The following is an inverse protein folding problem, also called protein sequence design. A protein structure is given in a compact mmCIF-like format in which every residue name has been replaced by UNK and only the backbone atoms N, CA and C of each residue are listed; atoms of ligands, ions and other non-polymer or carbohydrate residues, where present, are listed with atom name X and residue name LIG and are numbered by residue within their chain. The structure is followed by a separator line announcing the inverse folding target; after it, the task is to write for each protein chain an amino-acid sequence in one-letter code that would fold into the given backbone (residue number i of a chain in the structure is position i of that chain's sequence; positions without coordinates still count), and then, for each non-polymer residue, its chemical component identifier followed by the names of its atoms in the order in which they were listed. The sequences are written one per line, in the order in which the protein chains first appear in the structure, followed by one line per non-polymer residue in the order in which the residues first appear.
data_IF_133287056850
#
_entry.id   IF_133287056850
#
_cell.length_a   1.000
_cell.length_b   1.000
_cell.length_c   1.000
_cell.angle_alpha   90.00
_cell.angle_beta   90.00
_cell.angle_gamma   90.00
#
_symmetry.space_group_name_H-M   'P 1'
#
loop_
_entity.id
_entity.type
_entity.pdbx_description
1 polymer ?
#
# COMPACT_ATOMS: atom_id res chain seq x y z
N UNK A 1 35.68 -84.66 -55.02
CA UNK A 1 36.06 -83.71 -55.17
C UNK A 1 34.98 -82.22 -54.44
N UNK A 2 35.42 -81.22 -53.56
CA UNK A 2 34.54 -79.52 -53.10
C UNK A 2 34.79 -80.04 -51.97
N UNK A 3 35.27 -79.25 -50.89
CA UNK A 3 35.24 -79.47 -49.97
C UNK A 3 34.39 -77.80 -49.26
N UNK A 4 33.52 -78.23 -48.33
CA UNK A 4 32.98 -77.09 -47.91
C UNK A 4 33.12 -76.44 -46.32
N UNK A 5 33.84 -75.28 -46.44
CA UNK A 5 34.24 -74.72 -45.13
C UNK A 5 32.91 -74.34 -44.47
N UNK A 6 32.83 -74.66 -43.02
CA UNK A 6 32.21 -74.43 -41.82
C UNK A 6 33.16 -73.08 -41.59
N UNK A 7 32.22 -71.44 -41.83
CA UNK A 7 32.60 -70.37 -40.79
C UNK A 7 32.02 -70.62 -39.63
N UNK A 8 32.88 -70.05 -38.29
CA UNK A 8 32.32 -70.11 -37.41
C UNK A 8 31.87 -69.12 -36.64
N UNK A 9 30.46 -68.88 -36.01
CA UNK A 9 29.95 -67.64 -35.87
C UNK A 9 30.23 -67.46 -34.40
N UNK A 10 31.12 -66.37 -34.18
CA UNK A 10 31.17 -66.12 -32.54
C UNK A 10 30.26 -64.97 -32.05
N UNK A 11 29.47 -65.85 -30.84
CA UNK A 11 28.77 -65.29 -30.21
C UNK A 11 29.30 -63.85 -29.05
N UNK A 12 29.14 -63.20 -29.49
CA UNK A 12 29.61 -62.10 -28.39
C UNK A 12 28.43 -61.91 -27.56
N UNK A 13 28.29 -62.25 -25.91
CA UNK A 13 27.49 -61.63 -25.20
C UNK A 13 27.84 -60.51 -24.73
N UNK A 14 26.92 -59.51 -24.96
CA UNK A 14 26.65 -58.00 -24.53
C UNK A 14 26.13 -57.96 -23.22
N UNK A 15 26.73 -57.73 -22.36
CA UNK A 15 26.49 -57.69 -20.75
C UNK A 15 25.86 -56.13 -20.58
N UNK A 16 24.41 -55.73 -21.13
CA UNK A 16 24.15 -54.69 -20.41
C UNK A 16 23.98 -54.37 -19.09
N UNK A 17 24.35 -52.93 -18.83
CA UNK A 17 24.90 -52.32 -17.66
C UNK A 17 23.69 -51.15 -17.56
N UNK A 18 22.28 -52.25 -16.73
CA UNK A 18 21.61 -50.99 -17.02
C UNK A 18 22.16 -50.17 -15.75
N UNK A 19 22.54 -49.18 -15.75
CA UNK A 19 22.26 -47.94 -14.82
C UNK A 19 20.90 -47.60 -14.36
N UNK A 20 20.89 -48.21 -13.34
CA UNK A 20 19.62 -47.28 -12.94
C UNK A 20 19.91 -46.24 -12.05
N UNK A 21 19.45 -44.88 -12.67
CA UNK A 21 19.65 -43.84 -12.05
C UNK A 21 18.96 -43.93 -10.69
N UNK A 22 19.03 -44.22 -9.65
CA UNK A 22 18.18 -43.65 -8.15
C UNK A 22 17.91 -42.49 -8.39
N UNK A 23 16.98 -41.78 -8.96
CA UNK A 23 16.19 -40.56 -8.50
C UNK A 23 15.71 -40.96 -7.23
N UNK A 24 16.97 -40.01 -6.39
CA UNK A 24 16.18 -40.40 -4.76
C UNK A 24 15.46 -38.62 -4.50
N UNK A 25 14.33 -39.18 -3.55
CA UNK A 25 13.91 -38.11 -3.42
C UNK A 25 14.22 -36.75 -3.09
N UNK A 26 14.01 -36.06 -4.35
CA UNK A 26 13.99 -34.17 -3.97
C UNK A 26 13.75 -33.77 -3.12
N UNK A 27 15.17 -33.71 -1.96
CA UNK A 27 14.71 -32.97 -0.51
C UNK A 27 13.91 -31.90 -0.75
N UNK A 28 12.81 -32.09 -0.38
CA UNK A 28 11.93 -30.79 -0.61
C UNK A 28 12.35 -30.06 0.65
N UNK A 29 12.85 -28.59 0.63
CA UNK A 29 13.10 -27.65 1.36
C UNK A 29 12.36 -27.93 2.33
N UNK A 30 12.89 -27.96 3.96
CA UNK A 30 11.79 -27.88 4.73
C UNK A 30 10.65 -26.60 4.76
N UNK A 31 9.36 -26.71 5.25
CA UNK A 31 8.70 -25.54 5.16
C UNK A 31 8.43 -24.60 6.00
N UNK A 32 8.89 -23.40 5.29
CA UNK A 32 9.33 -22.26 5.88
C UNK A 32 8.60 -21.65 7.37
N UNK A 33 8.96 -22.10 8.36
CA UNK A 33 7.93 -21.85 9.76
C UNK A 33 8.81 -20.56 10.82
N UNK A 34 8.48 -20.26 11.42
CA UNK A 34 8.37 -18.92 12.50
C UNK A 34 7.24 -17.63 12.46
N UNK A 35 7.59 -16.78 13.18
CA UNK A 35 6.64 -15.36 13.67
C UNK A 35 6.93 -14.55 12.82
N UNK A 36 5.47 -13.76 12.49
CA UNK A 36 6.21 -12.31 11.49
C UNK A 36 4.99 -11.39 11.86
N UNK A 37 5.72 -10.58 13.03
CA UNK A 37 4.82 -9.25 13.47
C UNK A 37 5.06 -8.13 12.43
N UNK A 38 3.99 -8.13 11.76
CA UNK A 38 3.39 -6.66 11.12
C UNK A 38 3.06 -5.75 11.80
N UNK A 39 3.65 -3.99 11.21
CA UNK A 39 3.07 -3.25 11.61
C UNK A 39 2.48 -2.22 10.65
N UNK A 40 1.71 -2.10 10.70
CA UNK A 40 0.65 -1.55 9.23
C UNK A 40 -0.38 -0.59 9.56
N UNK A 41 -0.64 0.14 8.95
CA UNK A 41 -1.77 0.73 8.73
C UNK A 41 -2.91 0.67 7.65
N UNK A 42 -2.73 -0.79 7.17
CA UNK A 42 -4.55 -1.06 6.72
C UNK A 42 -5.12 -1.31 7.50
N UNK A 43 -6.48 -1.24 7.06
CA UNK A 43 -7.88 -0.84 8.04
C UNK A 43 -8.09 -2.73 8.54
N UNK A 44 -8.16 -2.80 9.82
CA UNK A 44 -8.53 -4.02 10.42
C UNK A 44 -9.72 -4.61 9.99
N UNK A 45 -10.53 -4.59 8.97
CA UNK A 45 -11.72 -5.27 8.31
C UNK A 45 -10.57 -6.19 7.50
N UNK A 46 -9.75 -5.14 6.74
CA UNK A 46 -8.40 -6.13 5.73
C UNK A 46 -8.05 -6.98 6.19
N UNK A 47 -7.31 -6.57 7.64
CA UNK A 47 -6.04 -7.71 8.25
C UNK A 47 -7.09 -9.05 8.66
N UNK A 48 -8.61 -9.03 8.98
CA UNK A 48 -9.27 -9.95 9.36
C UNK A 48 -9.93 -11.00 7.94
N UNK A 49 -10.25 -10.10 7.26
CA UNK A 49 -10.09 -10.89 5.77
C UNK A 49 -9.11 -11.65 5.08
N UNK A 50 -7.37 -10.93 5.24
CA UNK A 50 -6.18 -11.79 5.38
C UNK A 50 -6.04 -12.82 6.08
N UNK A 51 -5.94 -13.11 7.10
CA UNK A 51 -5.84 -13.94 8.11
C UNK A 51 -6.08 -15.40 7.68
N UNK A 52 -7.82 -15.78 7.19
CA UNK A 52 -8.16 -17.37 7.33
C UNK A 52 -7.08 -17.42 5.90
N UNK A 53 -6.75 -16.82 4.72
CA UNK A 53 -6.36 -16.92 3.92
C UNK A 53 -4.26 -17.11 3.85
N UNK A 54 -3.98 -16.42 5.20
CA UNK A 54 -2.31 -16.24 5.65
C UNK A 54 -2.48 -17.75 6.49
N UNK A 55 -3.48 -18.01 7.38
CA UNK A 55 -3.00 -18.88 8.07
C UNK A 55 -3.18 -20.45 7.51
N UNK A 56 -4.34 -20.87 6.24
CA UNK A 56 -4.39 -21.52 5.32
C UNK A 56 -3.41 -21.76 4.17
N UNK A 57 -2.82 -20.99 3.53
CA UNK A 57 -1.18 -20.89 3.08
C UNK A 57 -0.30 -21.30 3.33
N UNK A 58 -0.19 -20.52 4.52
CA UNK A 58 1.25 -20.81 5.58
C UNK A 58 1.31 -20.83 6.66
N UNK A 59 0.73 -22.45 7.17
CA UNK A 59 0.32 -22.82 8.64
C UNK A 59 1.56 -22.80 9.43
N UNK A 60 2.52 -23.30 8.93
CA UNK A 60 3.66 -22.97 10.10
C UNK A 60 4.11 -21.29 9.79
N UNK A 61 3.51 -20.90 9.24
CA UNK A 61 3.95 -18.96 9.72
C UNK A 61 2.77 -18.69 10.71
N UNK A 62 2.87 -18.20 12.04
CA UNK A 62 2.39 -16.78 12.43
C UNK A 62 2.34 -16.04 12.35
N UNK A 63 1.12 -14.89 11.87
CA UNK A 63 1.43 -13.83 11.21
C UNK A 63 0.61 -13.03 12.51
N UNK A 64 1.30 -12.03 13.14
CA UNK A 64 0.44 -11.34 13.96
C UNK A 64 0.86 -9.34 13.59
N UNK A 65 -0.25 -8.71 14.00
CA UNK A 65 -0.27 -7.53 13.61
C UNK A 65 -0.04 -6.60 14.81
N UNK A 66 0.51 -5.09 14.53
CA UNK A 66 0.11 -4.59 15.06
C UNK A 66 -0.20 -3.65 14.42
N UNK A 67 -1.81 -2.76 14.73
CA UNK A 67 -2.36 -1.98 13.98
C UNK A 67 -2.34 -0.52 14.08
N UNK A 68 -2.56 0.59 13.32
CA UNK A 68 -2.74 1.53 14.11
C UNK A 68 -2.57 2.74 12.49
N UNK A 69 -2.93 3.68 12.83
CA UNK A 69 -2.94 4.77 11.78
C UNK A 69 -1.22 5.29 11.80
N UNK A 70 -0.59 5.47 10.08
CA UNK A 70 0.58 5.44 10.25
C UNK A 70 1.39 6.57 11.33
N UNK A 71 1.15 7.47 11.42
CA UNK A 71 1.99 8.00 12.55
C UNK A 71 2.44 7.87 13.42
N UNK A 72 1.19 6.88 14.29
CA UNK A 72 0.91 5.65 15.29
C UNK A 72 1.80 4.80 15.54
N UNK A 73 2.26 4.41 13.74
CA UNK A 73 3.29 3.29 14.13
C UNK A 73 4.78 3.77 14.01
N UNK A 74 5.38 5.07 13.05
CA UNK A 74 6.42 5.67 13.20
C UNK A 74 6.83 5.71 14.02
N UNK A 75 5.32 6.62 15.15
CA UNK A 75 5.95 6.63 16.67
C UNK A 75 6.28 5.41 17.58
N UNK A 76 5.79 4.23 17.75
CA UNK A 76 5.95 3.19 18.12
C UNK A 76 7.42 2.69 17.62
N UNK A 77 7.81 2.86 16.30
CA UNK A 77 9.26 2.22 15.72
C UNK A 77 10.12 3.33 16.25
N UNK A 78 10.13 4.39 15.91
CA UNK A 78 11.03 5.54 16.63
C UNK A 78 11.45 4.98 17.84
N UNK A 79 10.51 4.81 18.97
CA UNK A 79 10.59 4.44 20.32
C UNK A 79 11.45 3.42 20.18
N UNK A 80 11.00 2.21 19.85
CA UNK A 80 11.52 0.85 19.74
C UNK A 80 13.08 0.91 19.19
N UNK A 81 13.54 1.76 18.10
CA UNK A 81 14.88 1.81 17.95
C UNK A 81 15.79 2.98 18.74
N UNK A 82 15.05 3.96 19.61
CA UNK A 82 16.19 4.10 20.10
C UNK A 82 17.01 3.68 21.47
N UNK A 83 15.35 2.11 21.80
CA UNK A 83 16.14 1.20 22.43
C UNK A 83 16.68 0.00 22.02
N UNK A 84 17.16 0.69 20.65
CA UNK A 84 18.18 -0.41 20.01
C UNK A 84 17.79 -1.91 18.80
N UNK A 85 16.14 -1.76 19.14
CA UNK A 85 15.20 -2.84 17.98
C UNK A 85 14.21 -2.37 17.87
N UNK A 86 13.77 -3.12 16.93
CA UNK A 86 11.85 -3.24 16.96
C UNK A 86 11.69 -4.62 17.09
N UNK A 87 10.23 -4.52 17.32
CA UNK A 87 9.40 -6.16 17.31
C UNK A 87 8.87 -6.24 15.81
N UNK A 88 9.16 -4.96 14.97
CA UNK A 88 8.63 -5.56 13.41
C UNK A 88 9.34 -6.23 12.84
N UNK A 89 8.97 -7.34 12.18
CA UNK A 89 9.47 -7.78 10.73
C UNK A 89 9.22 -7.60 9.44
N UNK A 90 8.02 -6.56 9.41
CA UNK A 90 7.38 -5.98 7.98
C UNK A 90 7.06 -5.08 8.26
N UNK A 91 6.86 -3.69 8.18
CA UNK A 91 6.63 -2.29 7.91
C UNK A 91 5.71 -2.61 6.59
N UNK A 92 4.25 -1.39 6.95
CA UNK A 92 3.53 -1.76 5.83
C UNK A 92 2.17 -0.41 5.70
N UNK A 93 3.44 1.04 5.71
CA UNK A 93 2.07 1.95 5.88
C UNK A 93 1.96 2.77 4.98
N UNK A 94 1.08 3.99 4.85
CA UNK A 94 0.84 4.34 3.50
C UNK A 94 1.30 5.75 3.98
N UNK A 95 2.94 5.59 3.92
CA UNK A 95 3.87 6.80 3.95
C UNK A 95 5.45 6.60 3.03
N UNK A 96 5.36 6.45 1.66
CA UNK A 96 6.18 6.64 0.82
C UNK A 96 7.27 6.95 1.52
N UNK A 97 7.29 8.09 1.77
CA UNK A 97 8.17 9.58 2.39
C UNK A 97 9.18 8.87 3.65
N UNK A 98 8.47 7.97 4.45
CA UNK A 98 9.25 7.59 5.77
C UNK A 98 10.12 5.96 5.11
N UNK A 99 9.71 5.62 4.19
CA UNK A 99 10.37 4.01 3.80
C UNK A 99 11.66 4.56 2.72
N UNK A 100 11.84 6.24 2.58
CA UNK A 100 13.27 6.54 2.14
C UNK A 100 13.92 7.43 3.11
N UNK A 101 13.34 7.67 4.59
CA UNK A 101 14.27 7.81 6.02
C UNK A 101 14.41 6.36 5.92
N UNK A 102 13.93 5.34 6.39
CA UNK A 102 14.48 4.45 6.60
C UNK A 102 15.37 3.59 5.96
N UNK A 103 15.49 3.44 4.89
CA UNK A 103 16.30 3.05 3.75
C UNK A 103 17.98 3.94 3.85
N UNK A 104 17.77 5.64 4.46
CA UNK A 104 18.97 6.07 4.26
C UNK A 104 19.42 5.43 5.65
N UNK A 105 18.32 5.49 6.56
CA UNK A 105 19.10 5.16 8.07
C UNK A 105 19.59 3.66 8.34
N UNK A 106 19.37 3.11 7.28
CA UNK A 106 19.73 1.67 6.98
C UNK A 106 18.92 0.67 7.85
N UNK A 107 17.62 0.91 8.05
CA UNK A 107 16.86 0.32 8.61
C UNK A 107 15.75 -0.68 8.21
N UNK A 108 16.39 -1.12 6.84
CA UNK A 108 15.24 -2.02 5.76
C UNK A 108 16.29 -2.67 5.39
N UNK A 109 16.03 -4.01 5.11
CA UNK A 109 16.71 -5.26 4.50
C UNK A 109 16.22 -5.26 3.08
N UNK A 110 17.57 -5.53 2.26
CA UNK A 110 17.60 -5.34 1.24
C UNK A 110 17.19 -7.06 0.28
N UNK A 111 15.97 -6.98 -0.31
CA UNK A 111 15.32 -8.03 -0.55
C UNK A 111 14.72 -7.75 -2.42
N UNK A 112 15.53 -8.26 -2.78
CA UNK A 112 14.57 -8.13 -4.21
C UNK A 112 13.30 -9.52 -4.12
N UNK A 113 11.95 -9.52 -4.08
CA UNK A 113 11.17 -10.27 -4.62
C UNK A 113 10.68 -10.90 -6.11
N UNK A 114 10.80 -11.63 -6.28
CA UNK A 114 10.49 -12.48 -7.37
C UNK A 114 8.78 -11.70 -8.52
N UNK A 115 8.17 -11.36 -7.28
CA UNK A 115 7.06 -10.68 -7.74
C UNK A 115 7.09 -8.95 -7.94
N UNK A 116 8.36 -8.52 -7.71
CA UNK A 116 8.86 -6.74 -8.35
C UNK A 116 8.68 -6.93 -9.83
N UNK A 117 9.01 -8.04 -10.87
CA UNK A 117 9.01 -7.91 -12.42
C UNK A 117 7.21 -7.48 -12.35
N UNK A 118 6.05 -8.08 -11.98
CA UNK A 118 5.08 -7.67 -12.50
C UNK A 118 4.18 -6.88 -11.95
N UNK A 119 4.72 -5.65 -10.80
CA UNK A 119 4.84 -4.86 -10.34
C UNK A 119 5.00 -3.07 -11.15
N UNK A 120 4.00 -2.05 -11.08
CA UNK A 120 4.74 -0.99 -11.69
C UNK A 120 5.96 -0.11 -11.25
N UNK A 121 7.00 -0.62 -12.47
CA UNK A 121 8.37 0.23 -12.37
C UNK A 121 8.43 0.46 -11.19
N UNK A 122 7.61 1.75 -11.07
CA UNK A 122 7.79 3.33 -10.61
C UNK A 122 7.73 3.03 -8.78
N UNK A 123 6.99 2.57 -8.68
CA UNK A 123 6.42 1.66 -7.48
C UNK A 123 7.48 0.53 -6.68
N UNK A 124 8.51 0.21 -7.43
CA UNK A 124 9.48 -0.54 -6.85
C UNK A 124 10.81 0.18 -6.37
N UNK A 125 11.39 0.39 -5.45
CA UNK A 125 12.45 1.28 -5.18
C UNK A 125 13.73 0.33 -5.84
N UNK A 126 14.47 1.09 -6.83
CA UNK A 126 15.57 0.43 -7.50
C UNK A 126 16.74 -0.31 -6.91
N UNK A 127 16.92 -0.03 -5.72
CA UNK A 127 17.49 -0.99 -4.61
C UNK A 127 17.18 -1.97 -4.01
N UNK A 128 15.94 -1.82 -4.06
CA UNK A 128 14.93 -2.97 -3.39
C UNK A 128 15.17 -3.07 -2.22
N UNK A 129 14.93 -1.97 -1.22
CA UNK A 129 14.65 -1.95 0.03
C UNK A 129 13.47 -2.04 0.44
N UNK A 130 12.23 -1.91 -0.49
CA UNK A 130 10.82 -1.56 -0.21
C UNK A 130 10.01 -1.60 -1.82
N UNK A 131 8.74 -2.33 -1.43
CA UNK A 131 7.92 -1.54 -3.01
C UNK A 131 6.74 -0.78 -2.23
N UNK A 132 5.99 -0.65 -3.60
CA UNK A 132 4.49 -0.67 -3.06
C UNK A 132 3.79 -2.39 -2.75
N UNK A 133 2.28 -1.85 -2.08
CA UNK A 133 2.19 -3.10 -1.83
C UNK A 133 0.67 -2.99 -2.15
N UNK A 134 -0.01 -1.19 -1.76
CA UNK A 134 -1.68 -1.29 -2.30
C UNK A 134 -1.13 0.47 -2.51
N UNK A 135 -1.96 1.07 -2.94
CA UNK A 135 -2.59 2.31 -3.47
C UNK A 135 -3.68 3.03 -2.70
N UNK A 136 -3.19 4.15 -2.28
CA UNK A 136 -4.19 4.97 -2.17
C UNK A 136 -3.96 6.25 -3.15
N UNK A 137 -6.03 6.37 -2.84
CA UNK A 137 -6.42 7.38 -3.82
C UNK A 137 -7.09 8.74 -2.60
N UNK A 138 -5.95 9.82 -2.63
CA UNK A 138 -7.08 10.68 -2.18
C UNK A 138 -7.31 11.31 -3.20
N UNK A 139 -9.03 11.84 -2.87
CA UNK A 139 -9.94 13.19 -4.00
C UNK A 139 -10.85 13.21 -2.80
N UNK A 140 -11.90 14.10 -3.65
CA UNK A 140 -12.87 14.51 -2.67
C UNK A 140 -13.86 13.76 -2.53
N UNK A 141 -14.51 13.65 -1.20
CA UNK A 141 -15.85 13.07 -1.25
C UNK A 141 -16.93 13.57 -0.40
N UNK A 142 -18.15 13.25 -1.07
CA UNK A 142 -19.56 13.78 -0.83
C UNK A 142 -20.39 13.17 -0.16
N UNK A 143 -21.35 13.52 0.53
CA UNK A 143 -22.89 13.21 0.64
C UNK A 143 -23.57 13.56 -0.06
N UNK A 144 -23.99 12.45 -0.86
CA UNK A 144 -25.29 12.33 -2.43
C UNK A 144 -26.29 13.11 -1.85
N UNK A 145 -26.76 13.13 -0.16
CA UNK A 145 -28.04 13.71 0.30
C UNK A 145 -28.05 15.27 0.39
N UNK A 146 -26.54 15.53 0.57
CA UNK A 146 -26.26 17.24 0.79
C UNK A 146 -26.11 17.88 -0.01
N UNK A 147 -25.35 17.13 -1.41
CA UNK A 147 -24.46 17.89 -2.50
C UNK A 147 -25.51 17.35 -3.84
N UNK A 148 -26.18 18.62 -4.57
CA UNK A 148 -26.54 18.28 -5.89
C UNK A 148 -25.36 17.98 -6.82
N UNK A 149 -25.59 16.79 -7.84
CA UNK A 149 -25.14 16.81 -9.20
C UNK A 149 -24.43 18.49 -9.49
N UNK A 150 -25.55 18.77 -9.56
CA UNK A 150 -24.93 20.47 -10.22
C UNK A 150 -23.58 21.12 -9.53
N UNK A 151 -23.55 20.96 -8.30
CA UNK A 151 -22.84 21.71 -6.90
C UNK A 151 -21.61 20.81 -7.13
N UNK A 152 -21.45 19.71 -7.50
CA UNK A 152 -20.00 18.42 -7.45
C UNK A 152 -18.90 19.60 -7.56
N UNK A 153 -17.81 19.60 -6.68
CA UNK A 153 -16.38 20.25 -6.48
C UNK A 153 -15.82 19.38 -7.43
N UNK A 154 -15.17 19.98 -8.27
CA UNK A 154 -14.49 19.56 -9.63
C UNK A 154 -12.77 19.37 -9.48
N UNK A 155 -12.23 20.84 -8.62
CA UNK A 155 -10.88 20.55 -8.37
C UNK A 155 -10.58 20.86 -6.44
N UNK A 156 -9.74 20.49 -6.24
CA UNK A 156 -9.60 20.88 -5.30
C UNK A 156 -9.66 22.17 -4.04
N UNK A 157 -9.19 23.02 -5.10
CA UNK A 157 -10.01 24.26 -4.76
C UNK A 157 -11.45 24.89 -4.62
N UNK A 158 -12.40 24.02 -5.61
CA UNK A 158 -13.56 24.05 -5.14
C UNK A 158 -13.82 23.51 -3.71
N UNK A 159 -12.81 22.76 -2.56
CA UNK A 159 -13.14 22.89 -1.34
C UNK A 159 -13.59 24.24 -0.38
N UNK A 160 -12.89 25.27 -0.86
CA UNK A 160 -12.43 26.23 -0.37
C UNK A 160 -13.15 27.27 -0.88
N UNK A 161 -14.75 27.15 -1.55
CA UNK A 161 -15.75 27.83 -1.92
C UNK A 161 -16.77 28.11 -0.54
N UNK A 162 -16.78 29.36 -0.45
CA UNK A 162 -17.84 29.92 0.27
C UNK A 162 -19.07 29.05 0.97
N UNK A 163 -19.94 28.67 -0.09
CA UNK A 163 -20.71 27.53 0.10
C UNK A 163 -20.73 26.32 0.66
N UNK A 164 -19.78 26.01 0.81
CA UNK A 164 -19.18 24.90 1.87
C UNK A 164 -18.50 25.19 3.21
N UNK A 165 -18.73 26.75 3.82
CA UNK A 165 -18.27 27.10 5.04
C UNK A 165 -18.73 26.62 5.93
N UNK A 166 -17.71 25.52 7.24
CA UNK A 166 -17.89 24.47 8.31
C UNK A 166 -18.51 23.45 7.62
N UNK A 167 -18.82 23.10 6.51
CA UNK A 167 -19.12 21.72 5.67
C UNK A 167 -17.82 20.84 5.35
N UNK A 168 -16.48 21.42 5.14
CA UNK A 168 -15.55 20.55 4.70
C UNK A 168 -14.78 20.04 5.62
N UNK A 169 -14.24 19.01 5.42
CA UNK A 169 -13.71 18.02 6.18
C UNK A 169 -12.32 17.00 5.55
N UNK A 170 -11.17 17.36 6.58
CA UNK A 170 -9.91 16.47 6.21
C UNK A 170 -9.48 16.11 7.23
N UNK A 171 -8.55 14.59 6.78
CA UNK A 171 -7.62 13.99 8.03
C UNK A 171 -7.16 15.03 8.35
N UNK A 172 -6.36 15.16 9.42
CA UNK A 172 -5.61 15.57 10.16
C UNK A 172 -4.26 15.10 9.74
N UNK A 173 -2.89 16.10 9.28
CA UNK A 173 -1.70 14.97 8.45
C UNK A 173 -0.59 14.89 10.01
N UNK A 174 -1.21 15.35 11.05
CA UNK A 174 -0.30 14.79 12.29
C UNK A 174 -0.69 13.58 13.14
N UNK A 175 -1.71 13.18 12.10
CA UNK A 175 -2.41 11.59 13.07
C UNK A 175 -2.31 10.73 11.33
N UNK A 176 -2.37 10.68 10.50
CA UNK A 176 -2.65 10.32 9.34
C UNK A 176 -1.67 10.52 8.41
N UNK A 177 -0.97 8.95 7.57
CA UNK A 177 0.45 9.62 7.00
C UNK A 177 -0.42 9.89 5.55
N UNK A 178 -1.50 9.13 5.21
CA UNK A 178 -2.03 9.31 3.77
C UNK A 178 -2.56 11.36 3.86
N UNK A 179 -3.01 11.52 4.89
CA UNK A 179 -3.24 12.55 5.29
C UNK A 179 -1.96 14.00 5.05
N UNK A 180 -0.98 13.37 5.63
CA UNK A 180 0.65 14.33 5.73
C UNK A 180 1.11 14.07 4.22
N UNK A 181 1.46 13.04 3.43
CA UNK A 181 2.01 12.99 2.08
C UNK A 181 0.72 13.76 0.95
N UNK A 182 -0.56 13.72 1.47
CA UNK A 182 -1.52 14.52 0.76
C UNK A 182 -0.98 16.04 0.90
N UNK A 183 -1.01 16.18 2.44
CA UNK A 183 -0.62 17.81 2.57
C UNK A 183 0.77 18.32 1.49
N UNK A 184 1.51 17.57 2.02
CA UNK A 184 2.85 18.26 1.63
C UNK A 184 2.99 17.66 0.31
N UNK A 185 2.38 17.07 -1.02
CA UNK A 185 2.65 17.44 -2.17
C UNK A 185 1.35 18.33 -2.53
N UNK A 186 0.69 18.63 -1.84
CA UNK A 186 -0.66 20.12 -2.42
C UNK A 186 0.42 21.14 -2.04
N UNK A 187 1.26 21.54 -0.58
CA UNK A 187 1.74 22.35 -0.44
C UNK A 187 3.24 22.85 -1.55
N UNK A 188 3.46 21.17 -1.68
CA UNK A 188 4.49 21.63 -2.53
C UNK A 188 4.34 22.05 -4.04
N UNK A 189 2.95 22.03 -4.40
CA UNK A 189 1.99 21.66 -6.35
C UNK A 189 2.16 23.60 -6.39
N UNK A 190 2.85 23.69 -7.42
CA UNK A 190 2.72 25.30 -8.03
C UNK A 190 1.46 25.77 -8.09
N UNK A 191 0.05 24.83 -8.34
CA UNK A 191 -1.41 24.78 -8.66
C UNK A 191 -1.62 25.33 -7.24
N UNK A 192 -1.46 24.75 -6.24
CA UNK A 192 -1.79 24.99 -5.03
C UNK A 192 -1.49 25.87 -3.73
N UNK A 193 0.09 25.13 -3.37
CA UNK A 193 0.76 25.55 -2.26
C UNK A 193 0.15 25.88 -0.70
N UNK A 194 0.92 26.33 -0.08
CA UNK A 194 -0.09 26.85 1.56
C UNK A 194 -0.98 27.78 1.02
N UNK A 195 -1.13 28.55 0.42
CA UNK A 195 -2.37 29.38 0.36
C UNK A 195 -3.81 28.52 -0.26
N UNK A 196 -3.27 27.34 -0.54
CA UNK A 196 -5.12 26.69 -0.32
C UNK A 196 -5.05 26.40 0.50
N UNK A 197 -4.52 25.94 1.82
CA UNK A 197 -4.76 25.37 3.09
C UNK A 197 -5.08 26.32 3.71
N UNK A 198 -4.39 27.94 3.55
CA UNK A 198 -4.82 29.14 4.09
C UNK A 198 -6.45 29.58 3.64
N UNK A 199 -6.94 29.36 2.69
CA UNK A 199 -8.11 29.51 2.25
C UNK A 199 -8.75 28.04 2.34
N UNK A 200 -8.86 26.87 2.76
CA UNK A 200 -9.68 25.87 3.66
C UNK A 200 -10.14 26.39 5.28
N UNK A 201 -8.80 27.19 5.78
CA UNK A 201 -8.66 27.60 6.92
C UNK A 201 -9.84 28.89 7.30
N UNK A 202 -9.96 29.13 6.53
CA UNK A 202 -10.63 30.61 6.41
C UNK A 202 -11.84 30.15 5.91
N UNK A 203 -12.40 28.93 5.16
CA UNK A 203 -13.77 28.45 5.07
C UNK A 203 -13.73 27.50 6.37
N UNK A 204 -13.29 27.95 7.18
CA UNK A 204 -13.53 26.96 8.27
C UNK A 204 -13.71 25.35 8.13
N UNK A 205 -12.47 24.92 7.58
CA UNK A 205 -12.79 23.70 7.28
C UNK A 205 -12.26 22.58 8.88
N UNK A 206 -12.79 21.29 9.03
CA UNK A 206 -12.50 20.57 9.95
C UNK A 206 -11.55 19.69 9.95
N UNK A 207 -10.44 19.36 10.79
CA UNK A 207 -9.20 18.59 10.83
C UNK A 207 -9.87 17.21 11.83
N UNK A 208 -10.43 15.98 11.05
CA UNK A 208 -10.51 14.83 11.63
C UNK A 208 -9.32 13.96 11.86
N UNK A 209 -9.35 12.98 13.08
CA UNK A 209 -7.98 12.34 13.18
C UNK A 209 -7.75 11.26 12.55
N UNK A 210 -8.30 11.31 11.27
CA UNK A 210 -8.04 10.15 10.36
C UNK A 210 -9.45 10.00 9.23
N UNK A 211 -9.01 9.30 7.79
CA UNK A 211 -10.00 9.23 7.30
C UNK A 211 -11.50 8.30 7.63
N UNK A 212 -11.08 7.69 8.62
CA UNK A 212 -12.54 7.15 9.36
C UNK A 212 -13.27 7.97 10.09
N UNK A 213 -12.47 9.31 10.37
CA UNK A 213 -13.68 10.16 11.38
C UNK A 213 -14.08 11.45 10.47
N UNK A 214 -13.43 11.53 9.25
CA UNK A 214 -13.89 12.28 7.74
C UNK A 214 -15.17 11.53 7.43
N UNK A 215 -15.25 9.74 6.86
CA UNK A 215 -16.54 9.21 6.69
C UNK A 215 -17.26 9.14 7.38
N UNK A 216 -17.22 8.90 8.82
CA UNK A 216 -18.51 9.07 10.09
C UNK A 216 -19.04 10.30 9.73
N UNK A 217 -18.41 11.43 9.56
CA UNK A 217 -18.86 13.52 9.61
C UNK A 217 -19.78 13.18 7.99
N UNK A 218 -19.33 12.58 6.94
CA UNK A 218 -19.69 13.00 5.61
C UNK A 218 -20.90 12.01 5.56
N UNK A 219 -21.25 10.74 6.30
CA UNK A 219 -22.28 10.20 6.68
C UNK A 219 -23.04 10.59 7.43
N UNK A 220 -22.69 11.39 8.61
CA UNK A 220 -23.75 11.75 9.27
C UNK A 220 -24.62 13.11 9.33
N UNK A 221 -23.90 13.52 7.44
CA UNK A 221 -24.12 14.88 7.15
C UNK A 221 -23.90 16.12 8.02
N UNK A 222 -22.78 16.00 9.17
CA UNK A 222 -21.99 16.90 9.72
C UNK A 222 -21.14 18.41 8.89
N UNK A 223 -20.73 16.98 7.79
CA UNK A 223 -19.84 17.48 6.43
C UNK A 223 -20.74 17.32 5.18
N UNK A 224 -20.67 17.91 3.84
CA UNK A 224 -21.09 17.67 3.13
C UNK A 224 -19.69 17.47 2.27
N UNK A 225 -18.63 17.80 1.99
CA UNK A 225 -17.77 17.41 1.04
C UNK A 225 -16.25 17.19 2.15
N UNK A 226 -15.40 16.77 1.15
CA UNK A 226 -14.04 16.54 2.28
C UNK A 226 -12.96 15.75 0.92
N UNK A 227 -11.72 15.94 2.22
CA UNK A 227 -10.80 15.51 1.32
C UNK A 227 -11.03 13.89 1.68
N UNK A 228 -10.73 12.71 1.49
CA UNK A 228 -10.74 11.26 2.02
C UNK A 228 -10.26 10.23 0.46
N UNK A 229 -9.89 9.11 1.21
CA UNK A 229 -9.27 8.04 0.36
C UNK A 229 -10.78 7.20 -0.42
N UNK A 230 -10.36 7.06 -1.51
CA UNK A 230 -11.27 6.50 -2.57
C UNK A 230 -11.79 4.78 -2.01
N UNK A 231 -11.07 3.99 -1.06
CA UNK A 231 -11.62 2.79 -0.71
C UNK A 231 -12.58 3.20 0.84
N UNK A 232 -12.62 3.54 0.80
CA UNK A 232 -13.47 4.65 2.32
C UNK A 232 -14.79 5.01 1.70
N UNK A 233 -15.08 5.62 0.35
CA UNK A 233 -15.73 5.42 -0.08
C UNK A 233 -16.75 4.69 -0.89
N UNK A 234 -15.92 4.06 -1.70
CA UNK A 234 -15.97 2.68 -1.74
C UNK A 234 -17.29 1.49 -1.59
N UNK A 235 -16.47 1.37 -0.02
CA UNK A 235 -16.66 0.65 1.17
C UNK A 235 -18.13 1.20 1.24
N UNK A 236 -17.81 2.28 1.63
CA UNK A 236 -19.61 2.93 2.12
C UNK A 236 -20.45 2.98 1.20
N UNK A 237 -20.03 2.42 -0.32
CA UNK A 237 -21.46 3.18 -1.61
C UNK A 237 -21.46 1.60 -1.61
N UNK A 238 -20.83 0.34 -1.59
CA UNK A 238 -21.05 -1.04 -0.84
C UNK A 238 -22.17 -1.42 -0.08
N UNK A 239 -22.10 -0.85 1.08
CA UNK A 239 -22.80 -0.75 2.12
C UNK A 239 -24.15 -0.03 1.58
N UNK A 240 -24.65 0.42 0.82
CA UNK A 240 -25.39 1.11 0.57
C UNK A 240 -25.46 2.49 1.09
N UNK A 241 -24.46 2.96 1.29
CA UNK A 241 -24.36 4.72 2.56
C UNK A 241 -24.18 5.51 0.99
N UNK A 242 -24.64 6.82 1.30
CA UNK A 242 -25.04 7.93 0.18
C UNK A 242 -23.50 8.78 -0.39
N UNK A 243 -22.07 8.04 -0.07
CA UNK A 243 -21.25 8.87 -0.40
C UNK A 243 -20.63 8.65 -1.83
N UNK A 244 -20.39 9.48 -2.49
CA UNK A 244 -19.60 9.98 -3.77
C UNK A 244 -18.21 10.34 -3.46
N UNK A 245 -17.40 9.82 -4.57
CA UNK A 245 -15.91 10.17 -4.97
C UNK A 245 -16.12 10.90 -6.48
N UNK A 246 -15.05 12.24 -6.46
CA UNK A 246 -14.13 12.86 -7.27
C UNK A 246 -13.45 12.96 -6.95
N UNK A 247 -12.34 12.49 -8.40
CA UNK A 247 -11.50 12.43 -8.51
C UNK A 247 -10.88 14.01 -9.33
N UNK A 248 -10.37 14.72 -8.03
CA UNK A 248 -10.16 16.39 -8.69
C UNK A 248 -9.53 16.33 -10.15
N UNK A 249 -9.82 17.92 -10.91
CA UNK A 249 -9.66 17.60 -12.20
C UNK A 249 -7.90 18.13 -12.09
N UNK A 250 -7.64 18.96 -11.42
CA UNK A 250 -6.33 19.68 -10.99
C UNK A 250 -5.41 18.95 -10.26
N UNK A 251 -5.64 17.24 -10.25
CA UNK A 251 -4.90 15.80 -10.04
C UNK A 251 -5.72 15.23 -8.66
N UNK A 252 -5.52 14.01 -8.70
CA UNK A 252 -5.80 13.41 -6.86
C UNK A 252 -4.51 12.90 -6.48
N UNK A 253 -4.32 13.03 -5.33
CA UNK A 253 -3.11 12.17 -4.86
C UNK A 253 -2.96 10.88 -4.82
N UNK A 254 -2.02 10.11 -5.49
CA UNK A 254 -2.26 8.64 -5.70
C UNK A 254 -0.90 8.36 -4.73
N UNK A 255 -0.93 7.45 -3.75
CA UNK A 255 0.05 7.38 -2.65
C UNK A 255 0.34 5.88 -3.20
N UNK A 256 1.11 5.33 -3.30
CA UNK A 256 1.84 3.91 -3.31
C UNK A 256 1.97 3.98 -1.45
N UNK A 257 1.43 2.74 -0.94
CA UNK A 257 1.77 2.55 0.31
C UNK A 257 2.70 1.35 0.16
N UNK A 258 4.21 2.07 0.86
CA UNK A 258 4.90 0.76 0.67
C UNK A 258 4.86 -0.53 1.52
N UNK A 259 5.19 -1.51 1.42
CA UNK A 259 5.81 -2.69 2.44
C UNK A 259 7.62 -3.28 2.15
N UNK A 260 8.33 -2.96 3.42
CA UNK A 260 9.14 -3.28 3.98
C UNK A 260 9.69 -4.18 4.85
N UNK A 261 10.56 -4.82 4.85
CA UNK A 261 11.50 -6.00 5.40
C UNK A 261 12.51 -5.12 6.65
N UNK A 262 11.58 -5.13 8.14
CA UNK A 262 13.17 -4.92 8.75
C UNK A 262 14.49 -5.50 8.64
N UNK A 263 15.09 -4.68 8.47
CA UNK A 263 16.81 -5.26 8.96
C UNK A 263 17.65 -6.03 10.45
N UNK A 264 16.46 -5.49 11.16
CA UNK A 264 16.58 -6.54 12.69
C UNK A 264 15.75 -7.48 12.66
N UNK A 265 15.03 -8.16 12.04
CA UNK A 265 14.05 -9.09 11.65
C UNK A 265 15.09 -10.18 11.86
N UNK A 266 14.98 -11.14 12.69
CA UNK A 266 15.28 -12.80 13.20
C UNK A 266 14.34 -14.04 12.39
N UNK A 267 13.53 -12.97 11.91
CA UNK A 267 13.04 -14.20 10.68
C UNK A 267 12.84 -14.61 9.28
N UNK A 268 14.36 -13.63 8.65
CA UNK A 268 14.09 -13.06 7.56
C UNK A 268 12.74 -14.50 6.13
N UNK A 269 13.58 -15.39 6.55
CA UNK A 269 12.85 -16.75 5.68
C UNK A 269 11.11 -16.43 5.85
N UNK A 270 10.64 -16.12 6.88
CA UNK A 270 8.91 -16.02 7.06
C UNK A 270 8.72 -14.70 6.33
N UNK A 271 9.20 -13.64 6.99
CA UNK A 271 9.38 -12.27 6.48
C UNK A 271 8.77 -12.05 5.18
N UNK A 272 10.14 -12.52 4.17
CA UNK A 272 10.06 -12.98 2.71
C UNK A 272 9.36 -13.36 2.25
N UNK A 273 8.40 -14.82 2.64
CA UNK A 273 7.46 -15.38 1.87
C UNK A 273 6.04 -14.41 2.30
N UNK A 274 5.43 -13.54 3.62
CA UNK A 274 4.71 -13.19 3.84
C UNK A 274 4.92 -11.62 2.99
N UNK A 275 6.21 -11.16 2.61
CA UNK A 275 6.24 -10.11 1.40
C UNK A 275 6.05 -10.29 0.68
N UNK A 276 6.36 -11.83 -0.35
CA UNK A 276 6.05 -12.47 -1.86
C UNK A 276 4.77 -12.43 -1.72
N UNK A 277 3.88 -12.64 -0.66
CA UNK A 277 2.59 -13.06 -0.90
C UNK A 277 1.84 -12.20 -0.85
N UNK A 278 1.66 -10.79 -0.07
CA UNK A 278 1.17 -9.57 -0.52
C UNK A 278 1.75 -9.20 -2.17
N UNK A 279 2.61 -9.44 -2.75
CA UNK A 279 3.33 -8.89 -4.06
C UNK A 279 2.30 -9.15 -4.73
N UNK A 280 2.14 -11.08 -4.43
CA UNK A 280 1.17 -11.86 -5.47
C UNK A 280 0.08 -11.70 -6.15
N UNK A 281 -0.16 -12.25 -6.93
CA UNK A 281 -1.43 -12.30 -7.70
C UNK A 281 -2.45 -12.45 -6.55
N UNK A 282 -2.36 -13.33 -5.55
CA UNK A 282 -3.33 -13.87 -4.97
C UNK A 282 -3.54 -12.67 -3.54
N UNK A 283 -2.38 -12.08 -3.22
CA UNK A 283 -2.27 -11.45 -1.86
C UNK A 283 -2.42 -9.98 -2.68
N UNK A 284 -2.19 -9.56 -3.77
CA UNK A 284 -3.03 -8.17 -4.43
C UNK A 284 -4.77 -8.77 -4.79
N UNK A 285 -5.05 -9.49 -5.07
CA UNK A 285 -6.64 -9.66 -5.09
C UNK A 285 -7.65 -9.71 -3.66
N UNK A 286 -7.16 -9.91 -2.75
CA UNK A 286 -7.05 -9.43 -1.64
C UNK A 286 -7.16 -7.86 -1.35
N UNK A 287 -5.91 -7.30 -1.39
CA UNK A 287 -6.08 -6.07 -1.97
C UNK A 287 -7.00 -5.48 -2.40
N UNK A 288 -7.29 -5.72 -3.51
CA UNK A 288 -8.73 -5.09 -4.48
C UNK A 288 -9.89 -5.49 -3.95
N UNK A 289 -10.23 -6.58 -3.18
CA UNK A 289 -11.52 -7.24 -2.24
C UNK A 289 -11.37 -6.20 -1.15
N UNK A 290 -10.34 -5.54 -0.22
CA UNK A 290 -10.43 -4.40 0.39
C UNK A 290 -10.42 -3.20 -0.41
N UNK A 291 -11.00 -2.89 -1.44
CA UNK A 291 -11.34 -1.93 -2.20
C UNK A 291 -10.09 -0.97 -2.52
N UNK A 292 -8.70 -1.42 -2.52
CA UNK A 292 -7.90 -1.02 -2.73
C UNK A 292 -7.32 -1.01 -3.97
N UNK A 293 -6.99 -0.07 -4.94
CA UNK A 293 -6.21 -0.12 -5.95
C UNK A 293 -4.59 -0.84 -5.99
N UNK A 294 -4.83 -1.99 -7.15
CA UNK A 294 -3.31 -2.98 -6.54
C UNK A 294 -2.25 -2.41 -7.04
N UNK A 295 -0.93 -2.88 -7.18
CA UNK A 295 0.05 -2.31 -7.19
C UNK A 295 0.22 -2.72 -8.69
N UNK A 296 -0.32 -3.83 -9.36
CA UNK A 296 0.30 -4.80 -10.15
C UNK A 296 -1.11 -4.04 -11.37
N UNK A 297 -0.56 -4.07 -12.77
CA UNK A 297 -1.06 -3.47 -13.49
C UNK A 297 -2.34 -4.62 -14.47
N UNK A 298 -1.97 -6.12 -14.01
CA UNK A 298 -2.57 -6.75 -14.54
C UNK A 298 -3.77 -7.33 -13.52
N UNK A 299 -4.11 -6.77 -12.71
CA UNK A 299 -5.17 -6.80 -11.25
C UNK A 299 -6.60 -6.01 -12.40
N UNK A 300 -7.84 -5.96 -12.03
CA UNK A 300 -8.76 -5.62 -11.90
C UNK A 300 -8.44 -4.74 -10.89
N UNK A 301 -9.80 -3.08 -11.25
CA UNK A 301 -10.14 -2.18 -10.29
C UNK A 301 -10.64 -2.52 -9.20
N UNK A 302 -10.99 -2.32 -8.38
CA UNK A 302 -11.78 -2.07 -6.59
C UNK A 302 -13.48 -2.09 -7.17
N UNK A 303 -14.21 -3.14 -6.66
CA UNK A 303 -15.61 -2.93 -7.04
C UNK A 303 -16.10 -1.14 -6.48
N UNK A 304 -16.96 -0.94 -8.14
CA UNK A 304 -17.15 0.66 -7.85
C UNK A 304 -16.32 1.61 -8.22
N UNK A 305 -14.72 1.28 -8.47
CA UNK A 305 -14.30 2.30 -8.67
C UNK A 305 -14.41 2.67 -9.83
N UNK A 306 -14.86 3.93 -10.32
CA UNK A 306 -14.59 4.41 -11.58
C UNK A 306 -14.07 4.64 -12.86
N UNK A 307 -12.76 4.64 -12.31
CA UNK A 307 -11.34 4.36 -12.91
C UNK A 307 -10.10 3.21 -12.68
N UNK A 308 -9.97 2.98 -13.90
CA UNK A 308 -8.36 2.16 -13.02
C UNK A 308 -7.34 3.02 -12.71
N UNK A 309 -6.04 2.35 -11.71
CA UNK A 309 -5.15 3.14 -11.05
C UNK A 309 -4.67 3.15 -12.63
N UNK A 310 -4.24 3.11 -13.40
CA UNK A 310 -3.13 2.92 -14.38
C UNK A 310 -4.15 4.31 -15.52
N UNK A 311 -5.29 4.57 -15.47
CA UNK A 311 -5.86 5.80 -16.09
C UNK A 311 -5.81 7.21 -14.98
N UNK A 312 -5.72 6.80 -13.50
CA UNK A 312 -5.65 7.87 -12.53
C UNK A 312 -4.28 8.31 -12.42
N UNK A 313 -3.33 7.98 -12.64
CA UNK A 313 -1.81 7.92 -13.09
C UNK A 313 -2.02 9.01 -13.75
N UNK A 314 -2.50 8.94 -14.64
CA UNK A 314 -2.22 10.49 -16.04
C UNK A 314 -2.49 11.39 -15.91
N UNK A 315 -3.06 12.00 -14.59
CA UNK A 315 -3.71 13.09 -14.49
C UNK A 315 -3.32 13.24 -12.77
N UNK A 316 -2.44 12.20 -12.26
CA UNK A 316 -2.34 12.39 -10.78
C UNK A 316 -1.31 14.04 -10.17
N UNK A 317 -1.88 14.16 -9.13
CA UNK A 317 -0.53 15.18 -8.78
C UNK A 317 1.04 14.38 -8.51
N UNK A 318 1.88 15.08 -9.69
CA UNK A 318 3.28 14.57 -9.38
C UNK A 318 3.86 14.90 -7.78
N UNK A 319 4.25 13.77 -7.15
CA UNK A 319 4.96 13.48 -6.01
C UNK A 319 6.60 13.14 -6.00
N UNK A 320 6.97 14.70 -5.15
CA UNK A 320 8.35 14.14 -4.90
C UNK A 320 8.40 13.41 -3.51
N UNK A 321 8.68 12.18 -3.37
CA UNK A 321 9.01 11.41 -2.15
C UNK A 321 9.82 11.55 -1.22
N UNK A 322 10.98 11.85 -2.06
CA UNK A 322 12.61 12.44 -1.49
C UNK A 322 12.10 13.56 -1.11
N UNK A 323 11.79 15.20 -1.38
CA UNK A 323 11.66 16.10 -1.27
C UNK A 323 10.99 15.88 0.11
N UNK A 324 9.69 14.88 -0.03
CA UNK A 324 8.68 14.93 1.11
C UNK A 324 9.60 14.43 2.11
N UNK A 325 10.58 13.29 2.25
CA UNK A 325 11.05 12.83 3.53
C UNK A 325 12.28 13.01 4.21
N UNK A 326 12.78 14.41 3.29
CA UNK A 326 13.37 15.61 4.00
C UNK A 326 12.96 16.48 5.10
N UNK A 327 12.33 16.81 5.17
CA UNK A 327 11.56 17.62 5.85
C UNK A 327 9.85 17.81 6.59
N UNK A 328 9.53 16.34 6.76
CA UNK A 328 8.05 16.14 7.84
C UNK A 328 7.98 16.91 8.40
N UNK A 329 8.43 17.14 10.05
CA UNK A 329 8.32 17.90 10.52
C UNK A 329 7.69 19.44 10.59
N UNK A 330 8.65 19.93 9.16
CA UNK A 330 8.74 21.51 9.16
C UNK A 330 7.20 21.34 8.18
N UNK A 331 6.56 20.61 7.75
CA UNK A 331 5.26 20.20 7.03
C UNK A 331 4.28 20.22 8.27
N UNK A 332 4.39 19.78 9.17
CA UNK A 332 3.77 19.25 10.30
C UNK A 332 3.05 20.55 10.84
N UNK A 333 4.54 21.25 11.34
CA UNK A 333 4.72 22.42 12.19
C UNK A 333 4.12 23.43 11.29
N UNK A 334 3.81 23.68 10.05
CA UNK A 334 3.52 24.74 9.17
C UNK A 334 2.13 24.23 8.91
N UNK A 335 1.41 23.05 8.24
CA UNK A 335 0.26 23.22 8.47
C UNK A 335 -0.55 23.21 9.98
N UNK A 336 -0.17 23.25 11.28
CA UNK A 336 -0.73 23.50 12.62
C UNK A 336 -0.09 24.70 12.84
N UNK A 337 0.22 25.50 12.21
CA UNK A 337 0.55 27.25 12.23
C UNK A 337 -0.81 27.90 11.30
N UNK A 338 -1.17 26.91 9.91
CA UNK A 338 -1.81 27.20 9.35
C UNK A 338 -3.18 27.42 9.39
N UNK A 339 -3.26 26.08 9.81
CA UNK A 339 -5.10 25.22 10.09
C UNK A 339 -5.32 25.30 11.33
N UNK A 340 -4.12 24.61 12.07
CA UNK A 340 -4.77 24.24 13.79
C UNK A 340 -5.22 25.05 14.79
N UNK A 341 -4.66 26.37 14.17
CA UNK A 341 -4.26 27.45 15.04
C UNK A 341 -4.84 29.06 14.08
#
# INVERSE_FOLDING_TARGET
MKSIRLKGIAIVAGTLLLLGTISGPALGAEPVKGKVMIYTSIYLHIIEQLKPTLKQKFPNIDVQWFYGGSEKVITKLVAEFEQGNTMADLIMIADPAYYNALKRDGKLLQYRSPNHKYLFPDWVDKDGYYSGVRMNIMGIAYNKKLVAAKDLPKTWWDLANPKWRGKVGMPNPLLSGTAFVSTAGLARSPKHGWRFFEALRKNNVTCEPGNGAVETKLLSGQLAVGMLLEENVLKAASEGKPLGFIYPSDGPVVIPAPIGIMKTTKNQAAAKVIYDFFLSKEGQQAIVNGWMPSVRPDMPAPKNAALMIKDVRKFALPMDWEAISREPEKVKEKFDQIVLH
#
